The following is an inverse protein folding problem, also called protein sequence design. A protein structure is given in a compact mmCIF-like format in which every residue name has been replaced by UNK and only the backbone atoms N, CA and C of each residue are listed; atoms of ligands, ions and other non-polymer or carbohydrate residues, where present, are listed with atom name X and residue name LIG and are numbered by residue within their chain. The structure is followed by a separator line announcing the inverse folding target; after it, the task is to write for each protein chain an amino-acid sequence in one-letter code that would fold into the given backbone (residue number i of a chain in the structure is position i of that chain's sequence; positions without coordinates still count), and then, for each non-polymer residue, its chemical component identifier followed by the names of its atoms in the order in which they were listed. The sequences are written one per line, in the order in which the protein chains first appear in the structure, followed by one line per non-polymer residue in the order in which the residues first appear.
data_IF_922527061289
#
_entry.id   IF_922527061289
#
_cell.length_a   1.000
_cell.length_b   1.000
_cell.length_c   1.000
_cell.angle_alpha   90.00
_cell.angle_beta   90.00
_cell.angle_gamma   90.00
#
_symmetry.space_group_name_H-M   'P 1'
#
loop_
_entity.id
_entity.type
_entity.pdbx_description
1 polymer ?
#
# COMPACT_ATOMS: atom_id res chain seq x y z
N UNK A 1 19.70 17.90 -0.86
CA UNK A 1 20.53 16.95 -2.14
C UNK A 1 21.84 16.83 -1.38
N UNK A 2 22.64 18.40 -1.38
CA UNK A 2 24.20 18.18 -1.77
C UNK A 2 24.36 17.24 -0.36
N UNK A 3 24.11 16.73 0.34
CA UNK A 3 24.69 15.88 1.59
C UNK A 3 25.00 14.60 0.64
N UNK A 4 23.99 14.24 -0.09
CA UNK A 4 24.00 12.23 -0.58
C UNK A 4 24.78 12.91 -1.50
N UNK A 5 25.24 13.41 -2.34
CA UNK A 5 25.87 13.92 -3.16
C UNK A 5 27.86 14.04 -2.78
N UNK A 6 27.80 14.76 -1.46
CA UNK A 6 29.02 14.91 -1.25
C UNK A 6 29.22 13.13 -0.35
N UNK A 7 28.54 12.69 0.08
CA UNK A 7 28.59 11.70 1.22
C UNK A 7 29.07 10.32 -0.44
N UNK A 8 28.08 10.41 -1.70
CA UNK A 8 28.78 9.84 -2.07
C UNK A 8 29.83 9.74 -2.76
N UNK A 9 30.08 10.93 -3.52
CA UNK A 9 31.15 11.06 -4.80
C UNK A 9 31.93 12.11 -4.46
N UNK A 10 32.20 12.84 -2.56
CA UNK A 10 33.62 12.97 -2.66
C UNK A 10 33.94 12.80 -1.10
N UNK A 11 32.70 11.59 -0.31
CA UNK A 11 33.31 11.28 0.65
C UNK A 11 34.66 9.86 0.37
N UNK A 12 34.96 9.53 1.89
CA UNK A 12 35.68 8.30 1.72
C UNK A 12 35.07 6.78 1.14
N UNK A 13 35.98 6.06 1.08
CA UNK A 13 35.22 4.70 -0.02
C UNK A 13 35.06 3.98 1.39
N UNK A 14 34.15 3.11 0.90
CA UNK A 14 33.11 2.34 1.71
C UNK A 14 32.64 1.12 0.93
N UNK A 15 33.34 1.02 -0.12
CA UNK A 15 33.07 -0.56 -0.76
C UNK A 15 34.08 -1.45 -0.34
N UNK A 16 33.97 -2.72 -0.35
CA UNK A 16 34.87 -3.38 -0.10
C UNK A 16 35.88 -4.20 -1.18
N UNK A 17 37.48 -4.50 -1.02
CA UNK A 17 38.51 -4.56 -1.99
C UNK A 17 37.56 -5.51 -3.29
N UNK A 18 36.24 -6.20 -3.26
CA UNK A 18 36.30 -7.17 -4.52
C UNK A 18 35.19 -6.52 -5.81
N UNK A 19 35.09 -5.09 -5.13
CA UNK A 19 34.02 -4.78 -6.40
C UNK A 19 34.17 -3.05 -6.19
N UNK A 20 34.99 -2.69 -7.57
CA UNK A 20 35.50 -1.64 -8.08
C UNK A 20 34.39 -0.87 -8.90
N UNK A 21 33.89 -0.16 -8.31
CA UNK A 21 32.82 1.18 -9.26
C UNK A 21 33.28 1.03 -10.52
N UNK A 22 32.67 0.71 -11.74
CA UNK A 22 32.50 0.77 -13.21
C UNK A 22 31.94 1.80 -13.64
N UNK A 23 32.25 2.60 -14.75
CA UNK A 23 31.28 3.32 -15.13
C UNK A 23 30.28 2.86 -15.60
N UNK A 24 29.25 3.25 -15.90
CA UNK A 24 28.10 2.76 -16.36
C UNK A 24 28.41 2.97 -17.99
N UNK A 25 27.26 1.92 -18.77
CA UNK A 25 27.57 1.60 -19.93
C UNK A 25 26.92 2.95 -20.85
N UNK A 26 27.55 2.93 -22.34
CA UNK A 26 26.48 4.11 -23.02
C UNK A 26 25.34 3.78 -23.27
N UNK A 27 24.34 2.43 -23.01
CA UNK A 27 23.25 2.75 -23.06
C UNK A 27 22.43 3.42 -21.98
N UNK A 28 22.94 3.67 -20.84
CA UNK A 28 22.50 4.32 -19.85
C UNK A 28 22.77 5.92 -19.80
N UNK A 29 24.01 6.33 -20.20
CA UNK A 29 24.31 7.71 -20.27
C UNK A 29 24.09 8.43 -21.43
N UNK A 30 23.67 7.67 -22.49
CA UNK A 30 22.82 8.43 -23.54
C UNK A 30 21.42 9.29 -23.20
N UNK A 31 20.28 8.11 -22.47
CA UNK A 31 19.63 8.51 -21.97
C UNK A 31 19.65 9.95 -20.65
N UNK A 32 20.58 9.99 -20.11
CA UNK A 32 20.97 10.51 -19.13
C UNK A 32 21.25 12.19 -19.37
N UNK A 33 22.42 11.89 -20.74
CA UNK A 33 22.49 13.09 -21.49
C UNK A 33 21.52 13.80 -22.29
N UNK A 34 20.64 13.19 -23.15
CA UNK A 34 19.65 13.94 -23.56
C UNK A 34 18.85 14.24 -22.70
N UNK A 35 18.61 14.21 -21.43
CA UNK A 35 17.33 14.65 -20.53
C UNK A 35 18.32 15.61 -19.82
N UNK A 36 19.39 15.82 -19.66
CA UNK A 36 20.31 16.85 -19.51
C UNK A 36 20.52 17.83 -19.97
N UNK A 37 20.24 17.90 -21.23
CA UNK A 37 20.23 18.89 -22.53
C UNK A 37 18.59 19.21 -22.41
N UNK A 38 17.90 18.43 -22.53
CA UNK A 38 16.57 18.88 -22.11
C UNK A 38 16.31 19.86 -21.11
N UNK A 39 16.78 19.30 -19.82
CA UNK A 39 16.52 20.21 -18.81
C UNK A 39 17.75 21.65 -19.31
N UNK A 40 18.24 21.66 -19.47
CA UNK A 40 19.08 23.30 -19.46
C UNK A 40 18.14 23.05 -21.01
N UNK A 41 17.75 23.12 -21.86
CA UNK A 41 17.04 24.02 -22.66
C UNK A 41 15.76 24.18 -22.73
N UNK A 42 15.15 23.14 -22.10
CA UNK A 42 13.93 23.92 -21.02
C UNK A 42 13.80 24.79 -20.50
N UNK A 43 15.04 24.86 -19.25
CA UNK A 43 14.82 26.42 -18.46
C UNK A 43 15.24 27.61 -18.90
N UNK A 44 16.10 27.24 -20.15
CA UNK A 44 16.22 28.53 -21.28
C UNK A 44 15.33 28.87 -21.67
N UNK A 45 14.53 28.09 -22.14
CA UNK A 45 13.64 28.03 -23.40
C UNK A 45 12.43 28.95 -22.61
N UNK A 46 11.54 28.46 -20.88
CA UNK A 46 10.80 28.69 -20.09
C UNK A 46 11.61 29.93 -19.34
N UNK A 47 12.76 30.40 -19.37
CA UNK A 47 12.58 31.67 -18.37
C UNK A 47 13.02 32.71 -19.66
N UNK A 48 12.68 32.89 -20.91
CA UNK A 48 12.55 33.57 -22.11
C UNK A 48 11.66 34.61 -22.20
N UNK A 49 11.42 35.40 -21.63
CA UNK A 49 10.50 36.30 -21.62
C UNK A 49 9.32 35.85 -20.24
N UNK A 50 8.17 36.23 -20.71
CA UNK A 50 7.15 35.90 -19.71
C UNK A 50 6.64 34.34 -19.93
N UNK A 51 7.67 33.38 -20.91
CA UNK A 51 6.79 32.28 -21.02
C UNK A 51 6.64 31.62 -20.16
N UNK A 52 7.01 31.21 -18.90
CA UNK A 52 6.37 30.55 -17.83
C UNK A 52 5.37 30.67 -17.34
N UNK A 53 5.65 32.10 -17.49
CA UNK A 53 4.44 33.00 -16.77
C UNK A 53 2.65 32.45 -17.43
N UNK A 54 3.03 32.95 -18.20
CA UNK A 54 1.87 32.71 -19.43
C UNK A 54 1.53 30.91 -19.79
N UNK A 55 2.74 30.25 -19.96
CA UNK A 55 2.21 28.71 -19.74
C UNK A 55 1.68 28.51 -18.33
N UNK A 56 1.45 29.23 -17.40
CA UNK A 56 1.06 28.98 -15.75
C UNK A 56 -0.44 29.55 -15.66
N UNK A 57 -0.09 30.55 -16.28
CA UNK A 57 -1.43 31.48 -15.87
C UNK A 57 -2.78 30.34 -16.16
N UNK A 58 -3.19 29.54 -17.30
CA UNK A 58 -4.55 28.94 -17.24
C UNK A 58 -4.60 27.96 -15.31
N UNK A 59 -3.50 27.56 -15.26
CA UNK A 59 -3.37 26.91 -13.93
C UNK A 59 -3.71 27.24 -12.57
N UNK A 60 -2.63 28.44 -12.62
CA UNK A 60 -2.37 29.13 -11.11
C UNK A 60 -3.34 30.62 -11.00
N UNK A 61 -4.13 31.21 -11.84
CA UNK A 61 -4.75 32.16 -12.33
C UNK A 61 -5.99 32.00 -13.21
N UNK A 62 -7.05 31.17 -13.04
CA UNK A 62 -7.90 30.94 -13.77
C UNK A 62 -8.97 32.08 -13.57
N UNK A 63 -8.72 33.01 -12.62
CA UNK A 63 -9.98 33.94 -12.74
C UNK A 63 -9.25 35.06 -12.73
N UNK A 64 -8.18 35.45 -13.29
CA UNK A 64 -7.29 36.34 -13.60
C UNK A 64 -7.56 37.46 -12.82
N UNK A 65 -7.63 36.94 -11.30
CA UNK A 65 -7.62 37.87 -10.15
C UNK A 65 -6.35 38.15 -9.98
N UNK A 66 -6.20 39.76 -9.71
CA UNK A 66 -4.93 40.06 -9.55
C UNK A 66 -4.56 40.04 -7.67
N UNK A 67 -3.69 39.09 -7.49
CA UNK A 67 -3.56 38.83 -6.10
C UNK A 67 -3.27 40.14 -5.46
N UNK A 68 -4.04 40.63 -4.18
CA UNK A 68 -3.60 41.93 -3.64
C UNK A 68 -2.17 41.97 -3.44
N UNK A 69 -1.48 43.14 -3.53
CA UNK A 69 -0.25 43.72 -2.77
C UNK A 69 1.07 43.02 -2.94
N UNK A 70 1.83 42.34 -3.66
CA UNK A 70 3.09 41.99 -3.41
C UNK A 70 3.81 42.83 -2.16
N UNK A 71 3.57 41.86 -1.10
CA UNK A 71 4.67 42.43 -0.09
C UNK A 71 5.81 42.48 -0.07
N UNK A 72 6.74 41.68 -1.11
CA UNK A 72 8.02 42.08 -1.68
C UNK A 72 7.96 41.81 -3.39
N UNK A 73 8.93 42.35 -3.79
CA UNK A 73 9.55 42.57 -4.99
C UNK A 73 9.64 40.86 -5.34
N UNK A 74 9.63 40.43 -6.65
CA UNK A 74 10.06 39.46 -7.25
C UNK A 74 11.49 38.89 -7.07
N UNK A 75 12.12 40.45 -7.07
CA UNK A 75 13.69 40.67 -7.01
C UNK A 75 14.52 39.86 -5.68
N UNK A 76 13.29 40.54 -4.62
CA UNK A 76 13.54 40.49 -3.52
C UNK A 76 13.41 38.98 -2.79
N UNK A 77 12.70 38.39 -3.08
CA UNK A 77 11.98 36.90 -3.03
C UNK A 77 12.70 35.89 -3.70
N UNK A 78 13.52 36.02 -4.94
CA UNK A 78 14.77 35.54 -5.51
C UNK A 78 15.65 35.62 -4.95
N UNK A 79 16.36 36.85 -4.21
CA UNK A 79 17.76 37.36 -3.42
C UNK A 79 17.42 36.86 -2.29
N UNK A 80 16.36 36.49 -1.54
CA UNK A 80 16.02 35.55 0.11
C UNK A 80 16.12 34.08 -0.13
N UNK A 81 15.46 33.77 -1.38
CA UNK A 81 15.80 32.14 -1.59
C UNK A 81 17.38 31.77 -2.30
N UNK A 82 17.52 32.60 -3.15
CA UNK A 82 19.11 32.38 -3.56
C UNK A 82 20.08 32.14 -2.14
N UNK A 83 19.88 32.90 -0.99
CA UNK A 83 20.77 33.19 0.31
C UNK A 83 20.85 32.46 0.75
N UNK A 84 19.30 31.70 1.26
CA UNK A 84 18.98 30.40 1.98
C UNK A 84 19.56 29.05 1.68
N UNK A 85 19.61 29.17 0.22
CA UNK A 85 20.20 28.19 -0.55
C UNK A 85 22.01 28.17 -0.80
N UNK A 86 22.50 28.86 -0.58
CA UNK A 86 23.76 29.21 -0.40
C UNK A 86 24.53 28.54 0.96
N UNK A 87 23.14 29.51 2.14
CA UNK A 87 23.67 28.88 3.20
C UNK A 87 23.52 27.58 3.87
N UNK A 88 22.35 26.76 3.00
CA UNK A 88 22.01 25.33 3.32
C UNK A 88 22.96 24.22 2.64
N UNK A 89 23.61 24.84 1.60
CA UNK A 89 25.30 24.55 0.64
C UNK A 89 25.88 24.58 1.57
N UNK A 90 26.41 26.01 2.23
CA UNK A 90 27.79 25.88 2.89
C UNK A 90 27.53 25.03 4.14
N UNK A 91 26.53 25.48 5.14
CA UNK A 91 26.08 24.41 5.99
C UNK A 91 27.08 22.36 6.22
N UNK A 92 26.23 22.57 4.47
CA UNK A 92 26.18 20.68 4.28
C UNK A 92 27.68 20.74 3.69
N UNK A 93 28.38 21.11 2.97
CA UNK A 93 29.57 21.00 2.75
C UNK A 93 30.49 21.47 4.05
N UNK A 94 30.64 22.11 4.66
CA UNK A 94 31.37 22.16 5.95
C UNK A 94 31.02 21.08 6.80
N UNK A 95 29.97 20.39 6.97
CA UNK A 95 29.51 19.48 8.24
C UNK A 95 29.72 17.92 7.14
N UNK A 96 30.02 18.47 6.36
CA UNK A 96 30.24 16.17 5.45
C UNK A 96 31.21 16.17 4.78
N UNK A 97 32.22 17.31 4.52
CA UNK A 97 33.21 17.66 3.55
C UNK A 97 34.58 16.98 4.82
N UNK A 98 35.08 16.18 4.39
CA UNK A 98 36.33 14.93 5.10
C UNK A 98 35.63 13.24 5.83
N UNK A 99 36.33 13.08 6.25
CA UNK A 99 35.94 11.81 6.64
C UNK A 99 34.90 11.48 7.80
N UNK A 100 34.03 10.84 7.21
CA UNK A 100 32.76 10.15 7.96
C UNK A 100 32.73 8.69 8.49
N UNK A 101 32.92 9.02 9.59
CA UNK A 101 32.03 7.39 9.99
C UNK A 101 31.35 6.51 9.13
N UNK A 102 31.63 5.34 8.99
CA UNK A 102 30.72 4.25 8.27
C UNK A 102 29.15 4.01 9.24
N UNK A 103 29.45 4.20 10.79
CA UNK A 103 28.38 3.46 11.24
C UNK A 103 27.81 4.99 11.25
N UNK A 104 26.60 4.99 11.18
CA UNK A 104 25.32 6.14 11.46
C UNK A 104 25.22 6.15 13.01
N UNK A 105 25.43 7.15 13.74
CA UNK A 105 25.05 7.57 14.85
C UNK A 105 23.81 7.11 15.60
N UNK A 106 24.15 6.58 16.43
CA UNK A 106 23.15 5.79 17.27
C UNK A 106 21.74 7.02 18.29
N UNK A 107 23.04 7.29 19.02
CA UNK A 107 22.90 8.52 19.77
C UNK A 107 22.33 9.63 19.00
N UNK A 108 21.00 10.14 18.94
CA UNK A 108 20.81 10.81 18.52
C UNK A 108 19.47 11.58 18.69
N UNK A 109 19.22 12.86 18.21
CA UNK A 109 17.64 13.93 19.19
C UNK A 109 16.93 13.09 18.88
N UNK A 110 15.36 12.87 19.41
CA UNK A 110 14.13 12.60 19.17
C UNK A 110 13.68 12.90 17.96
N UNK A 111 14.12 14.43 17.51
CA UNK A 111 13.54 14.96 16.01
C UNK A 111 14.72 14.19 14.55
N UNK A 112 15.41 13.81 14.79
CA UNK A 112 16.09 12.90 14.35
C UNK A 112 16.03 11.32 14.15
N UNK A 113 15.28 10.88 14.88
CA UNK A 113 15.00 9.72 15.34
C UNK A 113 13.40 9.74 13.97
N UNK A 114 12.50 10.83 14.57
CA UNK A 114 11.21 11.20 13.68
C UNK A 114 11.55 11.36 12.36
N UNK A 115 12.66 12.27 11.74
CA UNK A 115 13.03 12.44 10.81
C UNK A 115 13.62 10.88 9.44
N UNK A 116 14.37 9.92 10.61
CA UNK A 116 14.46 8.72 10.38
C UNK A 116 13.46 7.84 9.63
N UNK A 117 12.86 7.85 10.43
CA UNK A 117 11.65 7.53 10.57
C UNK A 117 10.03 7.77 9.96
N UNK A 118 10.27 8.58 8.67
CA UNK A 118 9.36 9.72 7.89
C UNK A 118 8.74 10.02 8.76
N UNK A 119 8.70 10.78 9.67
CA UNK A 119 7.99 11.44 10.69
C UNK A 119 6.91 10.18 11.68
N UNK A 120 7.08 9.59 11.25
CA UNK A 120 6.30 8.08 11.76
C UNK A 120 5.04 8.15 11.08
N UNK A 121 4.90 8.94 10.11
CA UNK A 121 3.71 8.32 8.61
C UNK A 121 3.37 6.70 8.61
N UNK A 122 4.78 6.19 8.21
CA UNK A 122 4.62 4.05 7.88
C UNK A 122 3.92 4.27 8.56
N UNK A 123 4.50 4.12 10.48
CA UNK A 123 3.92 3.10 11.56
C UNK A 123 2.49 3.80 11.23
N UNK A 124 2.17 4.91 11.62
CA UNK A 124 0.91 5.37 11.72
C UNK A 124 0.12 4.99 10.46
N UNK A 125 0.36 4.61 9.56
CA UNK A 125 -0.56 4.15 8.43
C UNK A 125 -0.88 2.65 8.52
N UNK A 126 0.25 2.28 9.06
CA UNK A 126 0.62 0.63 9.50
C UNK A 126 -0.20 0.40 10.65
N UNK A 127 0.11 0.71 11.73
CA UNK A 127 -1.22 0.55 12.83
C UNK A 127 -2.54 1.06 12.27
N UNK A 128 -3.15 2.26 11.96
CA UNK A 128 -4.07 2.43 12.26
C UNK A 128 -4.63 2.04 11.03
N UNK A 129 -4.21 1.48 9.65
CA UNK A 129 -5.04 0.92 8.84
C UNK A 129 -4.81 -0.58 8.13
N UNK A 130 -3.11 -0.60 8.20
CA UNK A 130 -3.13 -1.61 7.39
C UNK A 130 -3.66 -3.22 8.74
N UNK A 131 -2.74 -3.22 9.86
CA UNK A 131 -2.67 -3.84 10.52
C UNK A 131 -4.55 -4.35 10.84
N UNK A 132 -5.34 -3.29 11.45
CA UNK A 132 -6.94 -3.34 11.88
C UNK A 132 -7.68 -3.94 10.49
N UNK A 133 -7.50 -3.50 8.99
CA UNK A 133 -7.82 -3.97 7.50
C UNK A 133 -7.43 -5.42 7.85
N UNK A 134 -6.34 -5.90 8.12
CA UNK A 134 -5.95 -7.43 7.92
C UNK A 134 -6.46 -8.20 8.85
N UNK A 135 -6.48 -7.43 9.93
CA UNK A 135 -7.19 -8.29 11.16
C UNK A 135 -9.01 -8.49 11.11
N UNK A 136 -9.58 -7.95 10.28
CA UNK A 136 -11.09 -7.80 9.91
C UNK A 136 -11.14 -8.56 8.60
N UNK A 137 -10.18 -8.60 7.65
CA UNK A 137 -10.18 -9.66 6.24
C UNK A 137 -10.80 -11.15 7.24
N UNK A 138 -9.13 -11.32 8.08
CA UNK A 138 -9.39 -12.64 8.51
C UNK A 138 -10.29 -13.59 9.37
N UNK A 139 -11.01 -12.10 10.40
CA UNK A 139 -12.09 -13.02 10.72
C UNK A 139 -13.49 -12.86 9.98
N UNK A 140 -13.24 -11.71 9.11
CA UNK A 140 -14.55 -12.30 8.08
C UNK A 140 -14.44 -13.36 7.34
N UNK A 141 -13.46 -13.51 6.89
CA UNK A 141 -12.83 -15.21 6.31
C UNK A 141 -13.08 -16.24 7.18
N UNK A 142 -12.63 -16.39 8.40
CA UNK A 142 -13.19 -17.21 9.53
C UNK A 142 -14.85 -17.52 9.21
N UNK A 143 -15.33 -16.21 9.90
CA UNK A 143 -16.88 -16.09 9.79
C UNK A 143 -17.45 -17.09 8.20
N UNK A 144 -16.93 -16.88 6.92
CA UNK A 144 -17.36 -17.68 5.95
C UNK A 144 -17.38 -18.98 5.96
N UNK A 145 -16.08 -19.54 6.57
CA UNK A 145 -15.57 -20.67 6.57
C UNK A 145 -17.02 -21.77 7.33
N UNK A 146 -16.81 -20.89 8.76
CA UNK A 146 -17.72 -21.45 9.65
C UNK A 146 -19.10 -21.00 9.56
N UNK A 147 -19.96 -20.34 9.35
CA UNK A 147 -21.10 -20.08 9.14
C UNK A 147 -22.07 -20.32 7.70
N UNK A 148 -21.00 -20.08 6.60
CA UNK A 148 -21.42 -20.13 5.43
C UNK A 148 -21.19 -21.47 4.69
N UNK A 149 -19.73 -21.88 5.13
CA UNK A 149 -19.62 -23.04 4.53
C UNK A 149 -19.79 -24.26 5.08
N UNK A 150 -20.30 -23.95 6.96
CA UNK A 150 -20.81 -24.68 7.75
C UNK A 150 -22.19 -25.58 7.86
N UNK A 151 -22.91 -23.99 7.08
CA UNK A 151 -24.28 -24.07 6.84
C UNK A 151 -24.45 -25.38 5.01
N UNK A 152 -23.68 -25.04 4.93
CA UNK A 152 -23.59 -25.83 2.99
C UNK A 152 -23.23 -27.75 3.52
N UNK A 153 -22.00 -27.72 4.32
CA UNK A 153 -21.84 -29.10 4.91
C UNK A 153 -22.75 -29.62 5.46
N UNK A 154 -23.58 -28.70 6.10
CA UNK A 154 -24.75 -29.06 6.95
C UNK A 154 -25.92 -30.30 6.13
N UNK A 155 -26.06 -29.29 5.36
CA UNK A 155 -27.14 -29.75 4.40
C UNK A 155 -26.63 -31.08 3.63
N UNK A 156 -25.56 -31.06 3.30
CA UNK A 156 -25.20 -32.72 3.19
C UNK A 156 -25.15 -33.84 4.11
N UNK A 157 -24.32 -32.96 5.45
CA UNK A 157 -24.78 -34.73 6.49
C UNK A 157 -25.53 -34.45 6.90
N UNK A 158 -26.81 -33.81 7.18
CA UNK A 158 -28.70 -33.68 7.44
C UNK A 158 -28.67 -35.17 6.20
N UNK A 159 -28.82 -34.87 5.04
CA UNK A 159 -28.75 -35.42 3.99
C UNK A 159 -28.56 -36.89 3.91
N UNK A 160 -27.11 -37.32 4.06
CA UNK A 160 -26.78 -38.28 4.51
C UNK A 160 -27.04 -39.24 5.32
N UNK A 161 -27.12 -38.38 6.50
CA UNK A 161 -27.71 -39.41 8.15
C UNK A 161 -29.11 -39.54 7.83
N UNK A 162 -30.26 -38.62 7.05
CA UNK A 162 -31.32 -38.89 6.77
C UNK A 162 -31.26 -40.30 5.66
N UNK A 163 -30.73 -40.79 4.92
CA UNK A 163 -30.45 -41.53 4.36
C UNK A 163 -30.13 -42.82 4.72
N UNK A 164 -28.78 -42.60 5.57
CA UNK A 164 -28.23 -43.57 6.35
C UNK A 164 -29.35 -44.09 7.50
N UNK A 165 -30.26 -43.82 8.50
CA UNK A 165 -31.18 -44.13 9.04
C UNK A 165 -32.49 -45.00 8.19
N UNK A 166 -33.00 -44.10 7.25
CA UNK A 166 -33.78 -44.55 6.56
C UNK A 166 -33.25 -46.09 5.96
N UNK A 167 -32.07 -46.66 5.59
CA UNK A 167 -31.56 -47.74 5.22
C UNK A 167 -31.47 -48.93 6.11
N UNK A 168 -31.60 -48.25 7.83
CA UNK A 168 -31.54 -49.47 8.64
C UNK A 168 -33.06 -49.51 8.68
N UNK A 169 -34.01 -49.46 7.98
CA UNK A 169 -35.30 -49.98 8.20
C UNK A 169 -35.60 -51.34 7.19
N UNK A 170 -34.78 -51.33 6.30
CA UNK A 170 -34.19 -52.46 5.34
C UNK A 170 -33.15 -53.43 5.75
N UNK A 171 -33.79 -53.84 6.95
CA UNK A 171 -33.03 -54.90 7.89
C UNK A 171 -32.95 -56.70 6.93
N UNK A 172 -33.62 -56.61 6.25
CA UNK A 172 -33.97 -57.53 5.31
C UNK A 172 -34.30 -59.20 6.03
N UNK A 173 -35.34 -58.93 7.18
CA UNK A 173 -35.86 -59.87 7.95
C UNK A 173 -37.66 -59.80 7.32
N UNK A 174 -37.72 -60.78 6.59
CA UNK A 174 -39.69 -61.42 6.25
C UNK A 174 -40.29 -60.86 7.23
N UNK A 175 -40.04 -60.80 8.41
CA UNK A 175 -40.99 -60.79 9.40
C UNK A 175 -41.32 -59.26 10.04
N UNK A 176 -40.30 -58.47 9.88
CA UNK A 176 -40.30 -56.76 9.87
C UNK A 176 -40.83 -56.09 8.52
N UNK A 177 -40.81 -56.74 7.55
CA UNK A 177 -41.45 -56.32 6.37
C UNK A 177 -43.04 -56.71 6.27
N UNK A 178 -43.35 -57.38 6.82
CA UNK A 178 -44.67 -58.28 7.19
C UNK A 178 -45.38 -56.92 8.30
N UNK A 179 -44.72 -56.61 9.49
CA UNK A 179 -45.43 -55.85 10.70
C UNK A 179 -45.85 -54.57 9.90
N UNK A 180 -44.36 -54.07 8.84
CA UNK A 180 -44.44 -52.42 7.91
C UNK A 180 -46.02 -52.92 7.90
N UNK A 181 -45.99 -53.53 6.76
CA UNK A 181 -47.05 -53.89 5.75
C UNK A 181 -48.42 -53.74 6.35
N UNK A 182 -48.90 -54.55 7.52
CA UNK A 182 -49.60 -54.11 8.57
C UNK A 182 -49.92 -52.51 9.03
N UNK A 183 -49.01 -52.18 9.33
CA UNK A 183 -48.47 -50.82 10.15
C UNK A 183 -49.36 -49.90 8.66
N UNK A 184 -48.76 -49.81 7.48
CA UNK A 184 -48.98 -49.08 6.52
C UNK A 184 -50.32 -49.45 6.25
N UNK A 185 -51.21 -50.49 6.10
CA UNK A 185 -52.80 -50.71 5.82
C UNK A 185 -53.83 -50.10 6.86
N UNK A 186 -53.17 -50.16 8.25
CA UNK A 186 -54.11 -49.75 8.99
C UNK A 186 -54.20 -48.36 9.33
N UNK A 187 -53.06 -47.63 8.47
CA UNK A 187 -52.61 -46.15 8.97
C UNK A 187 -53.43 -45.32 7.95
N UNK A 188 -53.48 -46.20 6.88
CA UNK A 188 -54.21 -45.42 5.50
C UNK A 188 -55.93 -45.54 5.94
N UNK A 189 -55.44 -47.07 6.55
CA UNK A 189 -57.84 -46.94 7.17
C UNK A 189 -57.88 -46.14 7.84
N UNK A 190 -57.27 -45.63 9.29
CA UNK A 190 -57.32 -44.35 10.23
C UNK A 190 -56.95 -43.36 9.13
N UNK A 191 -56.35 -42.89 8.50
CA UNK A 191 -56.07 -41.62 7.84
C UNK A 191 -57.68 -41.57 7.06
N UNK A 192 -58.37 -42.43 5.84
CA UNK A 192 -59.10 -42.27 5.34
C UNK A 192 -60.24 -42.24 6.36
N UNK A 193 -60.59 -43.21 7.65
CA UNK A 193 -61.60 -42.63 8.22
C UNK A 193 -61.73 -41.41 8.88
N UNK A 194 -60.61 -40.56 9.37
CA UNK A 194 -60.47 -39.32 9.72
C UNK A 194 -60.89 -38.32 8.81
N UNK A 195 -60.69 -38.44 7.68
CA UNK A 195 -60.79 -37.54 6.39
C UNK A 195 -62.55 -37.63 5.80
N UNK A 196 -62.70 -39.05 6.23
CA UNK A 196 -64.39 -39.27 5.28
C UNK A 196 -65.06 -39.20 6.56
N UNK A 197 -64.86 -39.34 8.00
CA UNK A 197 -66.01 -39.11 9.43
C UNK A 197 -66.05 -37.93 9.21
#
# INVERSE_FOLDING_TARGET
MTRVVILTFFGNERWGHKDEPHESPALMLIPIALLSIGSVASGYLLSRGKSLVNWLEPVVNPLKEHHAEELFSHTTVSLMTISVVIIGVSIAVRKYRGDQSDTAPEKVSKLTIAARKDLFQDSLNEAAFMRPGQSLIQKLLNIDHLVIDGAVRSVGVVSISAGSKLRSLQNGYVRSYALMMVIGVLSLIAVIWVVTA
#
